data_IF_695995001963
#
_entry.id   IF_695995001963
#
_cell.length_a   1.000
_cell.length_b   1.000
_cell.length_c   1.000
_cell.angle_alpha   90.00
_cell.angle_beta   90.00
_cell.angle_gamma   90.00
#
_symmetry.space_group_name_H-M   'P 1'
#
loop_
_entity.id
_entity.type
_entity.pdbx_description
1 polymer ?
#
# COMPACT_ATOMS: atom_id res chain seq x y z
N UNK A 1 -27.05 -1.94 13.26
CA UNK A 1 -25.83 -1.83 12.01
C UNK A 1 -26.47 -1.41 11.08
N UNK A 2 -27.12 -2.25 10.09
CA UNK A 2 -27.89 -1.78 8.74
C UNK A 2 -28.98 -1.42 9.00
N UNK A 3 -29.53 -1.44 9.84
CA UNK A 3 -31.00 -0.98 10.54
C UNK A 3 -30.66 0.80 10.61
N UNK A 4 -29.65 0.89 11.29
CA UNK A 4 -29.36 2.24 11.57
C UNK A 4 -29.18 2.63 10.62
N UNK A 5 -27.69 2.66 9.56
CA UNK A 5 -27.44 3.18 8.60
C UNK A 5 -28.46 3.17 7.08
N UNK A 6 -29.47 2.48 7.32
CA UNK A 6 -30.47 2.54 6.85
C UNK A 6 -31.57 3.85 7.29
N UNK A 7 -31.49 4.07 8.43
CA UNK A 7 -32.38 5.48 8.77
C UNK A 7 -31.53 6.36 9.21
N UNK A 8 -30.06 6.35 9.02
CA UNK A 8 -29.13 7.53 8.94
C UNK A 8 -29.08 8.46 7.26
N UNK A 9 -29.46 7.39 6.13
CA UNK A 9 -29.09 8.31 4.74
C UNK A 9 -30.89 8.75 4.96
N UNK A 10 -32.00 8.24 5.16
CA UNK A 10 -33.12 8.85 5.18
C UNK A 10 -32.74 10.64 5.69
N UNK A 11 -31.78 11.04 6.22
CA UNK A 11 -31.87 12.29 7.12
C UNK A 11 -31.57 13.61 6.47
N UNK A 12 -30.31 13.00 5.25
CA UNK A 12 -29.49 13.71 5.25
C UNK A 12 -28.96 13.92 3.37
N UNK A 13 -28.89 14.86 3.13
CA UNK A 13 -28.27 14.62 0.96
C UNK A 13 -27.30 14.18 1.38
N UNK A 14 -26.41 13.99 0.88
CA UNK A 14 -24.72 13.84 0.10
C UNK A 14 -23.76 12.74 0.94
N UNK A 15 -24.76 11.88 2.31
CA UNK A 15 -23.66 11.07 2.78
C UNK A 15 -24.85 9.22 2.69
N UNK A 16 -23.74 8.20 2.13
CA UNK A 16 -24.26 7.20 1.76
C UNK A 16 -24.00 6.12 3.28
N UNK A 17 -24.45 6.21 4.32
CA UNK A 17 -24.17 5.41 5.14
C UNK A 17 -24.36 3.89 4.90
N UNK A 18 -25.00 3.39 3.94
CA UNK A 18 -25.83 1.80 3.86
C UNK A 18 -24.51 1.57 2.58
N UNK A 19 -23.58 2.36 1.77
CA UNK A 19 -22.52 2.13 1.40
C UNK A 19 -20.79 1.62 2.27
N UNK A 20 -21.24 2.87 3.70
CA UNK A 20 -19.91 2.48 4.47
C UNK A 20 -20.19 1.42 4.82
N UNK A 21 -21.64 1.04 5.31
CA UNK A 21 -21.85 0.01 6.05
C UNK A 21 -21.50 -1.26 5.51
N UNK A 22 -21.62 -1.20 3.66
CA UNK A 22 -21.70 -2.73 3.48
C UNK A 22 -19.93 -2.71 3.45
N UNK A 23 -19.52 -1.57 2.87
CA UNK A 23 -17.83 -1.76 3.12
C UNK A 23 -17.34 -2.02 4.05
N UNK A 24 -17.50 -1.52 5.46
CA UNK A 24 -17.34 -2.05 6.90
C UNK A 24 -17.30 -3.60 6.99
N UNK A 25 -18.98 -3.70 6.60
CA UNK A 25 -19.14 -5.71 6.90
C UNK A 25 -18.21 -6.40 5.73
N UNK A 26 -18.03 -6.11 4.61
CA UNK A 26 -17.26 -7.11 4.13
C UNK A 26 -15.66 -7.10 3.93
N UNK A 27 -15.56 -6.49 4.82
CA UNK A 27 -13.75 -5.83 5.36
C UNK A 27 -13.89 -6.58 6.96
N UNK A 28 -15.12 -6.50 8.02
CA UNK A 28 -14.95 -7.31 8.84
C UNK A 28 -15.73 -8.76 8.22
N UNK A 29 -16.28 -9.27 7.41
CA UNK A 29 -16.16 -10.71 7.22
C UNK A 29 -15.00 -11.39 6.71
N UNK A 30 -14.43 -10.20 6.01
CA UNK A 30 -13.39 -11.13 5.54
C UNK A 30 -12.19 -11.46 6.73
N UNK A 31 -12.02 -10.79 7.87
CA UNK A 31 -11.10 -10.57 9.08
C UNK A 31 -11.53 -12.01 9.24
N UNK A 32 -12.89 -12.35 9.89
CA UNK A 32 -12.87 -13.51 10.16
C UNK A 32 -12.43 -14.22 9.30
N UNK A 33 -12.45 -14.86 7.68
CA UNK A 33 -11.96 -16.09 7.10
C UNK A 33 -10.90 -15.98 7.12
N UNK A 34 -10.26 -16.84 8.25
CA UNK A 34 -9.02 -17.37 8.36
C UNK A 34 -8.72 -18.53 7.73
N UNK A 35 -9.53 -19.11 6.50
CA UNK A 35 -9.47 -20.03 5.41
C UNK A 35 -9.06 -19.02 4.42
N UNK A 36 -9.38 -18.16 3.54
CA UNK A 36 -8.90 -16.82 2.94
C UNK A 36 -7.63 -16.46 3.54
N UNK A 37 -7.56 -16.20 4.66
CA UNK A 37 -6.58 -15.77 4.86
C UNK A 37 -5.10 -16.23 5.23
N UNK A 38 -4.97 -17.88 5.28
CA UNK A 38 -4.26 -18.22 5.16
C UNK A 38 -4.10 -19.10 3.32
N UNK A 39 -4.90 -18.71 2.32
CA UNK A 39 -4.77 -18.82 0.75
C UNK A 39 -3.97 -17.69 0.64
N UNK A 40 -3.98 -16.36 1.39
CA UNK A 40 -3.39 -14.76 1.17
C UNK A 40 -2.14 -15.22 1.59
N UNK A 41 -1.77 -16.05 2.60
CA UNK A 41 -0.50 -16.21 3.07
C UNK A 41 0.32 -16.83 2.51
N UNK A 42 -0.30 -18.61 2.04
CA UNK A 42 0.18 -19.15 0.88
C UNK A 42 0.52 -18.42 -0.43
N UNK A 43 -0.36 -17.72 -1.11
CA UNK A 43 -0.06 -16.82 -2.51
C UNK A 43 0.98 -15.98 -1.88
N UNK A 44 1.16 -15.01 -1.35
CA UNK A 44 2.17 -14.37 -0.55
C UNK A 44 3.41 -15.04 -0.64
N UNK A 45 3.71 -16.26 -0.14
CA UNK A 45 4.89 -16.59 0.30
C UNK A 45 5.23 -17.87 -1.38
N UNK A 46 4.31 -17.81 -2.02
CA UNK A 46 5.05 -18.09 -3.55
C UNK A 46 5.17 -16.94 -4.09
N UNK A 47 4.44 -15.77 -4.15
CA UNK A 47 5.25 -14.90 -5.18
C UNK A 47 6.66 -14.34 -4.47
N UNK A 48 7.02 -14.71 -3.17
CA UNK A 48 8.15 -14.37 -2.75
C UNK A 48 9.32 -15.40 -2.92
N UNK A 49 8.98 -16.96 -3.36
CA UNK A 49 10.18 -17.53 -3.44
C UNK A 49 10.36 -17.56 -4.51
N UNK A 50 10.02 -16.78 -5.74
CA UNK A 50 10.64 -16.72 -7.04
C UNK A 50 10.93 -14.90 -7.62
N UNK A 51 10.79 -14.34 -6.29
CA UNK A 51 11.42 -13.22 -6.66
C UNK A 51 12.83 -13.22 -6.35
N UNK A 52 13.57 -11.62 -6.43
CA UNK A 52 14.92 -11.66 -6.18
C UNK A 52 15.13 -10.94 -4.52
N UNK A 53 14.12 -11.10 -3.32
CA UNK A 53 13.59 -10.67 -2.49
C UNK A 53 14.23 -11.79 -1.34
N UNK A 54 15.12 -12.60 -1.42
CA UNK A 54 14.86 -13.92 0.06
C UNK A 54 14.89 -13.35 1.02
N UNK A 55 15.19 -12.00 1.53
CA UNK A 55 14.82 -11.67 2.83
C UNK A 55 13.32 -11.14 2.93
N UNK A 56 12.47 -11.42 2.41
CA UNK A 56 10.83 -11.85 2.89
C UNK A 56 10.56 -13.00 2.83
N UNK A 57 9.64 -13.04 4.33
CA UNK A 57 9.46 -14.25 4.77
C UNK A 57 8.20 -14.41 5.02
N UNK A 58 7.06 -15.46 5.08
CA UNK A 58 5.94 -15.76 4.94
C UNK A 58 5.74 -17.27 6.16
N UNK A 59 4.92 -17.10 6.92
CA UNK A 59 5.02 -18.57 7.31
C UNK A 59 4.50 -19.88 6.33
N UNK A 60 4.68 -20.87 7.11
CA UNK A 60 4.36 -21.92 6.38
C UNK A 60 2.68 -22.19 6.51
N UNK A 61 1.63 -22.51 6.09
CA UNK A 61 0.04 -22.93 6.52
C UNK A 61 0.57 -23.74 6.72
N UNK A 62 -0.14 -24.75 7.76
CA UNK A 62 -0.30 -26.22 8.13
C UNK A 62 -1.97 -26.32 8.13
N UNK A 63 -2.52 -26.63 6.79
CA UNK A 63 -3.94 -27.04 6.05
C UNK A 63 -4.53 -28.10 7.01
N UNK A 64 -3.85 -29.23 7.68
CA UNK A 64 -4.38 -30.12 8.16
C UNK A 64 -4.62 -29.61 9.80
N UNK A 65 -4.25 -28.51 10.26
CA UNK A 65 -4.41 -28.16 11.04
C UNK A 65 -5.71 -26.77 11.45
N UNK A 66 -5.64 -26.56 10.23
CA UNK A 66 -6.75 -25.09 9.88
C UNK A 66 -8.30 -25.72 9.90
N UNK A 67 -8.90 -24.69 10.39
CA UNK A 67 -10.39 -24.84 10.03
C UNK A 67 -10.88 -23.09 10.03
N UNK A 68 -12.31 -23.59 10.15
CA UNK A 68 -13.17 -21.67 9.56
C UNK A 68 -12.66 -20.91 11.19
N UNK A 69 -12.50 -21.17 12.20
CA UNK A 69 -12.23 -20.60 13.27
C UNK A 69 -10.94 -20.25 13.78
N UNK A 70 -10.03 -21.05 13.25
CA UNK A 70 -8.43 -21.67 13.56
C UNK A 70 -7.23 -21.35 12.25
N UNK A 71 -6.90 -20.92 12.21
CA UNK A 71 -5.60 -20.79 11.42
C UNK A 71 -4.01 -21.07 11.71
N UNK A 72 -3.40 -22.24 11.55
CA UNK A 72 -2.28 -22.84 12.37
C UNK A 72 -1.17 -22.50 11.15
N UNK A 73 -0.14 -21.56 11.60
CA UNK A 73 1.21 -20.91 11.09
C UNK A 73 2.48 -21.62 11.24
N UNK A 74 3.65 -21.95 10.78
CA UNK A 74 4.73 -21.89 11.02
C UNK A 74 5.16 -20.60 12.04
N UNK A 75 5.75 -20.49 13.16
CA UNK A 75 6.21 -19.91 14.13
C UNK A 75 7.74 -19.22 13.26
N UNK A 76 8.09 -17.98 13.19
CA UNK A 76 9.04 -17.35 12.65
C UNK A 76 9.51 -16.80 13.82
N UNK A 77 10.23 -16.68 14.54
CA UNK A 77 10.93 -16.01 15.59
C UNK A 77 11.33 -14.56 14.80
N UNK A 78 11.15 -13.48 15.46
CA UNK A 78 11.44 -12.18 15.59
C UNK A 78 11.15 -10.90 16.13
N UNK A 79 12.13 -9.71 16.23
CA UNK A 79 11.21 -8.98 17.33
C UNK A 79 10.24 -8.06 16.30
N UNK A 80 9.79 -7.27 16.87
CA UNK A 80 8.50 -6.47 16.38
C UNK A 80 9.43 -5.23 15.53
N UNK A 81 8.44 -5.21 14.18
CA UNK A 81 9.42 -4.04 13.29
C UNK A 81 9.43 -2.43 13.98
N UNK A 82 7.87 -2.52 14.85
CA UNK A 82 8.18 -1.27 15.63
C UNK A 82 8.71 -1.49 16.93
N UNK A 83 9.54 -2.11 17.86
CA UNK A 83 10.34 -2.13 18.61
C UNK A 83 11.75 -1.98 18.38
N UNK A 84 11.59 -0.12 17.82
CA UNK A 84 12.98 -0.04 17.43
C UNK A 84 14.36 -0.16 18.58
N UNK A 85 13.90 0.16 20.05
CA UNK A 85 14.73 -0.44 21.07
C UNK A 85 15.84 -1.41 20.83
N UNK A 86 14.83 -2.62 21.08
CA UNK A 86 15.52 -3.72 20.85
C UNK A 86 15.82 -4.20 19.75
N UNK A 87 15.56 -4.16 18.63
CA UNK A 87 16.38 -4.01 17.28
C UNK A 87 17.69 -3.56 17.19
N UNK A 88 17.91 -2.02 17.58
CA UNK A 88 19.24 -1.43 17.89
C UNK A 88 19.79 -2.28 18.49
N UNK A 89 19.52 -2.56 20.12
CA UNK A 89 20.27 -3.69 20.99
C UNK A 89 20.43 -4.97 20.55
N UNK A 90 20.05 -5.14 19.60
CA UNK A 90 19.95 -6.53 18.52
C UNK A 90 21.27 -6.41 17.24
N UNK A 91 21.69 -5.42 17.37
CA UNK A 91 22.62 -4.71 16.66
C UNK A 91 21.97 -5.00 14.51
N UNK A 92 20.45 -4.78 14.97
CA UNK A 92 20.32 -4.42 13.47
C UNK A 92 19.84 -3.90 12.76
N UNK A 93 20.55 -3.32 11.37
CA UNK A 93 20.58 -2.27 10.52
C UNK A 93 19.14 -1.65 10.46
N UNK A 94 18.60 -0.76 11.34
CA UNK A 94 17.17 -0.10 10.73
C UNK A 94 17.06 0.33 9.61
N UNK A 95 18.44 1.64 9.11
CA UNK A 95 17.82 1.73 7.58
C UNK A 95 17.70 0.70 6.76
N UNK A 96 18.74 0.01 6.80
CA UNK A 96 18.39 -1.45 5.54
C UNK A 96 16.74 -2.28 6.20
N UNK A 97 16.76 -2.10 7.01
CA UNK A 97 14.99 -2.49 7.37
C UNK A 97 14.06 -1.54 6.92
N UNK A 98 14.27 -0.40 7.35
CA UNK A 98 13.36 0.51 6.31
C UNK A 98 13.33 0.37 5.06
N UNK A 99 14.25 0.85 4.34
CA UNK A 99 14.45 0.24 2.73
C UNK A 99 14.26 -0.90 1.92
N UNK A 100 14.33 -2.12 2.71
CA UNK A 100 13.47 -3.56 2.54
C UNK A 100 12.34 -3.52 2.92
N UNK A 101 11.91 -3.19 3.61
CA UNK A 101 9.78 -2.78 3.99
C UNK A 101 9.69 -1.78 2.81
N UNK A 102 10.32 -1.24 2.44
CA UNK A 102 9.43 0.25 1.43
C UNK A 102 9.65 -1.37 -0.40
N UNK A 103 10.93 -1.77 -0.49
CA UNK A 103 11.20 -2.59 -1.49
C UNK A 103 10.08 -3.89 -1.61
N UNK A 104 10.20 -4.36 -0.72
CA UNK A 104 8.54 -5.36 -0.74
C UNK A 104 7.27 -5.00 -1.36
N UNK A 105 7.24 -3.81 -0.59
CA UNK A 105 6.15 -3.30 -0.73
C UNK A 105 5.63 -2.94 -1.99
N UNK A 106 6.90 -2.41 -2.64
CA UNK A 106 7.02 -2.14 -4.37
C UNK A 106 6.60 -3.41 -5.37
N UNK A 107 7.28 -4.12 -4.89
CA UNK A 107 7.50 -5.20 -5.54
C UNK A 107 5.93 -6.30 -5.78
N UNK A 108 5.55 -6.32 -4.29
CA UNK A 108 4.16 -6.52 -3.72
C UNK A 108 3.24 -6.28 -5.13
N UNK A 109 3.09 -4.36 -4.87
CA UNK A 109 2.56 -4.07 -5.48
C UNK A 109 2.39 -3.65 -7.24
N UNK A 110 3.78 -3.59 -7.67
CA UNK A 110 4.17 -3.18 -8.95
C UNK A 110 3.95 -4.53 -9.80
N UNK A 111 4.88 -5.75 -9.06
CA UNK A 111 5.25 -6.75 -9.98
C UNK A 111 4.16 -7.71 -9.79
N UNK A 112 3.42 -7.95 -8.14
CA UNK A 112 2.65 -9.21 -8.17
C UNK A 112 1.30 -8.84 -8.25
N UNK A 113 0.97 -7.50 -8.35
CA UNK A 113 -0.60 -7.02 -8.41
C UNK A 113 -1.60 -7.33 -7.06
N UNK A 114 -0.74 -7.37 -6.15
CA UNK A 114 -0.83 -8.50 -4.69
C UNK A 114 0.08 -7.77 -3.50
N UNK A 115 -0.72 -7.22 -2.72
CA UNK A 115 0.06 -6.51 -1.88
C UNK A 115 -0.67 -6.26 -0.36
N UNK A 116 -0.27 -5.97 0.64
CA UNK A 116 -0.85 -6.18 1.57
C UNK A 116 -1.48 -4.67 1.77
N UNK A 117 -2.40 -4.67 2.15
CA UNK A 117 -3.60 -3.19 2.13
C UNK A 117 -3.23 -2.70 3.54
N UNK A 118 -2.86 -3.48 4.16
CA UNK A 118 -2.91 -2.65 5.81
C UNK A 118 -1.67 -2.91 6.38
N UNK A 119 -0.09 -2.24 5.77
CA UNK A 119 0.53 -2.59 6.69
C UNK A 119 1.13 -2.34 8.09
N UNK A 120 -0.37 -2.66 9.13
CA UNK A 120 0.80 -1.98 10.45
C UNK A 120 1.70 -3.03 10.81
N UNK A 121 2.45 -2.08 11.40
CA UNK A 121 3.73 -2.45 12.06
C UNK A 121 3.46 -4.12 13.00
N UNK A 122 2.06 -4.38 13.50
CA UNK A 122 1.69 -5.16 14.40
C UNK A 122 2.34 -6.76 13.83
N UNK A 123 2.28 -6.82 12.14
CA UNK A 123 2.07 -7.40 11.45
C UNK A 123 3.32 -8.07 11.21
N UNK A 124 4.53 -7.27 11.04
CA UNK A 124 6.01 -7.49 10.64
C UNK A 124 7.04 -7.12 11.81
N UNK A 125 7.54 -8.17 11.66
CA UNK A 125 9.02 -8.40 12.94
C UNK A 125 10.45 -8.68 11.49
N UNK A 126 11.22 -8.71 12.54
CA UNK A 126 12.63 -8.81 11.92
C UNK A 126 12.84 -10.02 12.37
N UNK A 127 13.69 -10.73 11.60
CA UNK A 127 14.81 -11.52 12.30
C UNK A 127 15.89 -11.03 12.94
N UNK A 128 16.37 -10.91 14.20
CA UNK A 128 17.77 -9.83 14.72
C UNK A 128 18.79 -10.72 14.14
N UNK A 129 19.32 -11.94 13.64
CA UNK A 129 20.08 -12.42 13.00
C UNK A 129 20.13 -11.88 11.96
N UNK A 130 19.43 -11.94 11.05
CA UNK A 130 19.52 -11.57 9.56
C UNK A 130 19.00 -10.45 8.86
N UNK A 131 17.93 -10.15 9.22
CA UNK A 131 17.54 -8.42 9.17
C UNK A 131 16.42 -8.54 8.52
N UNK A 132 16.20 -10.08 8.17
CA UNK A 132 14.84 -10.15 7.20
C UNK A 132 13.12 -10.09 8.08
N UNK A 133 12.50 -9.46 6.79
CA UNK A 133 11.15 -9.16 7.27
C UNK A 133 10.60 -10.92 7.37
N UNK A 134 9.77 -10.26 8.43
CA UNK A 134 8.51 -11.59 8.55
C UNK A 134 7.09 -11.00 8.67
N UNK A 135 6.58 -11.65 7.97
CA UNK A 135 4.83 -10.71 7.66
C UNK A 135 3.81 -12.14 8.08
N UNK A 136 3.25 -11.58 9.32
CA UNK A 136 1.96 -12.60 10.32
C UNK A 136 0.60 -12.59 9.36
N UNK A 137 0.24 -11.26 9.46
CA UNK A 137 -1.07 -10.88 8.99
C UNK A 137 -1.40 -10.76 7.32
N UNK A 138 -2.26 -11.80 7.43
CA UNK A 138 -2.90 -11.59 5.50
C UNK A 138 -4.20 -11.28 5.68
N UNK A 139 -5.17 -11.25 6.30
CA UNK A 139 -6.11 -10.86 6.52
C UNK A 139 -6.73 -9.95 5.47
N UNK A 140 -5.88 -8.72 5.82
CA UNK A 140 -6.11 -7.53 4.31
C UNK A 140 -5.49 -7.76 3.27
N UNK A 141 -5.57 -8.56 2.45
CA UNK A 141 -4.46 -8.32 0.76
C UNK A 141 -5.27 -8.04 -0.50
N UNK A 142 -4.81 -6.74 -0.84
CA UNK A 142 -5.70 -6.17 -2.12
C UNK A 142 -5.24 -6.85 -3.34
N UNK A 143 -5.54 -6.63 -4.32
CA UNK A 143 -5.61 -7.53 -5.81
C UNK A 143 -5.74 -6.50 -6.55
N UNK A 144 -4.55 -5.96 -7.39
CA UNK A 144 -4.66 -5.22 -8.39
C UNK A 144 -4.39 -5.96 -10.13
N UNK A 145 -5.82 -5.95 -10.84
CA UNK A 145 -5.42 -6.94 -12.08
C UNK A 145 -4.67 -5.71 -13.37
N UNK A 146 -4.21 -6.73 -14.16
CA UNK A 146 -2.93 -6.49 -14.47
C UNK A 146 -2.89 -5.74 -15.42
N UNK A 147 -3.92 -4.93 -16.21
CA UNK A 147 -4.14 -4.08 -16.94
C UNK A 147 -3.91 -2.83 -16.25
N UNK A 148 -4.90 -3.02 -14.57
CA UNK A 148 -4.56 -1.86 -14.00
C UNK A 148 -2.98 -1.72 -13.36
N UNK A 149 -2.56 -2.76 -13.18
CA UNK A 149 -1.60 -2.48 -12.36
C UNK A 149 -0.44 -1.74 -13.53
N UNK A 150 -0.03 -2.31 -14.61
CA UNK A 150 0.66 -2.02 -15.60
C UNK A 150 0.72 -0.16 -15.71
N UNK A 151 -0.48 0.33 -15.67
CA UNK A 151 -0.84 2.01 -15.48
C UNK A 151 -0.42 2.73 -14.69
N UNK A 152 -0.30 1.64 -13.62
CA UNK A 152 -0.24 2.11 -11.83
C UNK A 152 1.51 2.39 -12.32
N UNK A 153 2.07 1.61 -12.47
CA UNK A 153 3.54 1.40 -12.76
C UNK A 153 3.82 2.34 -14.04
N UNK A 154 2.84 2.71 -14.85
CA UNK A 154 3.27 4.23 -15.99
C UNK A 154 3.01 5.38 -15.21
N UNK A 155 2.04 5.66 -14.10
CA UNK A 155 2.18 6.33 -13.27
C UNK A 155 3.38 6.86 -12.56
N UNK A 156 3.82 6.08 -11.95
CA UNK A 156 5.09 5.48 -10.79
C UNK A 156 6.38 6.08 -11.60
N UNK A 157 6.36 5.49 -13.14
CA UNK A 157 7.66 5.77 -13.49
C UNK A 157 7.80 6.98 -14.19
N UNK A 158 5.95 7.67 -15.09
CA UNK A 158 6.09 9.01 -14.99
C UNK A 158 6.04 10.50 -14.03
N UNK A 159 5.81 9.99 -12.87
CA UNK A 159 6.18 10.85 -11.58
C UNK A 159 7.62 10.72 -11.47
N UNK A 160 8.44 9.49 -11.52
CA UNK A 160 10.20 9.38 -11.43
C UNK A 160 10.72 10.38 -12.40
N UNK A 161 10.26 10.03 -13.87
CA UNK A 161 10.92 10.44 -14.88
C UNK A 161 10.74 12.40 -14.86
N UNK A 162 9.57 12.41 -14.30
CA UNK A 162 9.09 13.60 -14.21
C UNK A 162 8.17 14.28 -15.63
N UNK A 163 7.88 12.98 -16.43
CA UNK A 163 7.16 12.62 -17.87
C UNK A 163 5.73 13.23 -17.38
N UNK A 164 4.96 14.85 -17.17
CA UNK A 164 3.67 14.45 -17.13
C UNK A 164 2.21 14.21 -18.14
N UNK A 165 2.97 13.33 -19.42
CA UNK A 165 2.38 13.41 -20.16
C UNK A 165 2.13 11.78 -20.00
N UNK A 166 3.00 11.42 -19.94
CA UNK A 166 2.64 9.62 -19.42
C UNK A 166 1.92 9.34 -17.95
N UNK A 167 2.20 10.39 -17.16
CA UNK A 167 1.35 10.39 -16.01
C UNK A 167 -0.18 10.76 -16.85
N UNK A 168 -0.31 11.83 -17.32
CA UNK A 168 -1.77 11.69 -17.92
C UNK A 168 -2.02 10.93 -18.54
N UNK A 169 -1.65 10.40 -19.73
CA UNK A 169 -2.46 9.40 -19.95
C UNK A 169 -2.46 8.09 -19.36
N UNK A 170 -1.96 7.99 -18.31
CA UNK A 170 -1.98 6.59 -17.90
C UNK A 170 -3.21 6.86 -16.62
N UNK A 171 -3.30 8.14 -15.76
CA UNK A 171 -4.72 8.62 -15.15
C UNK A 171 -6.13 8.55 -15.84
N UNK A 172 -5.50 8.94 -17.40
CA UNK A 172 -7.28 8.79 -18.12
C UNK A 172 -7.70 7.33 -18.00
N UNK A 173 -6.27 6.60 -18.46
CA UNK A 173 -6.65 5.11 -19.02
C UNK A 173 -7.04 4.13 -18.17
N UNK A 174 -6.36 4.95 -16.67
CA UNK A 174 -7.25 4.28 -15.40
C UNK A 174 -8.70 4.58 -14.61
N UNK A 175 -9.01 5.19 -16.04
CA UNK A 175 -10.67 6.27 -15.46
C UNK A 175 -10.65 7.35 -14.42
N UNK A 176 -9.21 7.35 -13.63
CA UNK A 176 -8.90 8.57 -12.88
C UNK A 176 -9.31 9.77 -13.25
N UNK A 177 -9.05 10.22 -14.19
CA UNK A 177 -9.59 11.63 -14.97
C UNK A 177 -10.40 11.05 -15.85
N UNK A 178 -11.77 11.85 -16.04
CA UNK A 178 -12.18 11.84 -17.24
C UNK A 178 -11.98 12.14 -18.46
N UNK A 179 -11.61 11.80 -19.76
CA UNK A 179 -11.37 12.48 -20.88
C UNK A 179 -12.34 13.73 -21.19
N UNK A 180 -11.55 15.22 -20.81
CA UNK A 180 -12.43 16.42 -21.29
C UNK A 180 -11.61 16.52 -22.98
N UNK A 181 -11.88 17.60 -23.35
CA UNK A 181 -11.46 18.27 -24.43
C UNK A 181 -10.39 18.89 -24.46
N UNK A 182 -10.31 20.17 -23.18
CA UNK A 182 -8.99 20.66 -22.86
C UNK A 182 -8.22 20.19 -21.77
N UNK A 183 -7.48 19.54 -21.90
CA UNK A 183 -6.51 19.19 -20.37
C UNK A 183 -5.80 20.14 -19.98
N UNK A 184 -5.39 21.14 -20.14
CA UNK A 184 -4.44 22.28 -20.69
C UNK A 184 -4.12 22.86 -18.64
N UNK A 185 -5.31 22.83 -18.00
CA UNK A 185 -5.64 22.86 -16.59
C UNK A 185 -4.48 21.55 -15.74
N UNK A 186 -5.57 20.83 -16.25
CA UNK A 186 -5.11 19.55 -15.98
C UNK A 186 -3.43 19.66 -15.33
N UNK A 187 -3.39 19.27 -17.04
CA UNK A 187 -1.39 19.12 -17.26
C UNK A 187 -0.62 20.50 -16.30
N UNK A 188 -1.35 21.44 -16.38
CA UNK A 188 -0.19 22.48 -15.40
C UNK A 188 -0.56 22.12 -13.95
N UNK A 189 -1.52 21.10 -13.51
CA UNK A 189 -1.75 21.53 -12.40
C UNK A 189 -0.77 19.46 -11.51
N UNK A 190 -1.16 19.18 -13.11
CA UNK A 190 -0.09 17.75 -12.72
C UNK A 190 1.29 18.10 -12.83
N UNK A 191 1.81 18.74 -14.02
CA UNK A 191 3.24 19.34 -13.99
C UNK A 191 3.76 20.15 -12.32
N UNK A 192 2.60 21.01 -12.32
CA UNK A 192 3.33 21.52 -10.71
C UNK A 192 3.56 20.48 -9.28
N UNK A 193 2.46 19.54 -9.59
CA UNK A 193 2.01 18.43 -8.53
C UNK A 193 3.90 17.71 -9.01
N UNK A 194 3.97 16.84 -9.96
CA UNK A 194 5.05 16.22 -10.08
C UNK A 194 6.36 17.06 -9.59
N UNK A 195 6.61 18.35 -10.26
CA UNK A 195 7.88 18.94 -9.53
C UNK A 195 7.65 19.16 -8.45
N UNK A 196 6.06 19.49 -7.24
CA UNK A 196 6.38 19.11 -5.96
C UNK A 196 7.12 18.11 -5.09
N UNK A 197 6.53 16.90 -5.70
CA UNK A 197 6.66 15.62 -5.61
C UNK A 197 8.24 15.61 -5.31
N UNK A 198 9.01 16.07 -6.21
CA UNK A 198 10.33 16.39 -6.35
C UNK A 198 11.24 17.32 -4.90
N UNK A 199 10.26 18.26 -5.01
CA UNK A 199 10.63 19.09 -3.69
C UNK A 199 10.25 18.27 -2.48
N UNK A 200 9.33 17.93 -2.21
CA UNK A 200 8.99 17.34 -1.16
C UNK A 200 9.30 15.93 -0.53
N UNK A 201 10.06 15.42 -1.71
CA UNK A 201 10.92 14.07 -1.26
C UNK A 201 12.44 14.65 -0.59
N UNK A 202 13.14 16.26 -0.98
CA UNK A 202 13.60 16.90 -0.50
C UNK A 202 13.81 17.37 0.98
N UNK A 203 12.11 17.57 1.20
CA UNK A 203 11.88 18.17 2.36
C UNK A 203 11.27 17.49 3.49
N UNK A 204 10.98 15.65 2.91
CA UNK A 204 10.72 15.02 3.63
C UNK A 204 9.06 15.00 4.38
N UNK A 205 8.49 15.70 3.26
CA UNK A 205 6.97 15.71 3.27
C UNK A 205 6.36 14.49 3.59
N UNK A 206 4.88 14.10 3.67
CA UNK A 206 4.45 12.32 3.97
C UNK A 206 3.89 11.91 2.62
N UNK A 207 3.85 10.84 2.63
CA UNK A 207 2.68 10.20 1.41
C UNK A 207 1.44 10.85 1.19
N UNK A 208 0.73 10.75 2.47
CA UNK A 208 -0.30 11.57 2.97
C UNK A 208 -0.79 12.86 2.77
N UNK A 209 0.11 13.82 2.66
CA UNK A 209 0.49 15.10 2.60
C UNK A 209 0.14 15.29 1.00
N UNK A 210 0.97 14.37 0.36
CA UNK A 210 0.77 14.44 -1.22
C UNK A 210 -0.20 14.22 -1.39
N UNK A 211 -0.76 13.01 -0.73
CA UNK A 211 -2.33 12.59 -1.61
C UNK A 211 -3.33 13.99 -1.42
N UNK A 212 -3.30 14.74 0.09
CA UNK A 212 -4.10 15.68 -0.01
C UNK A 212 -4.04 16.58 -0.98
N UNK A 213 -2.51 16.76 -1.34
CA UNK A 213 -2.44 17.70 -1.96
C UNK A 213 -2.87 17.52 -3.67
N UNK A 214 -2.76 16.49 -3.75
CA UNK A 214 -3.51 16.06 -5.07
C UNK A 214 -5.30 15.65 -5.10
N UNK A 215 -5.65 15.33 -3.38
CA UNK A 215 -7.17 15.70 -3.71
C UNK A 215 -7.45 16.71 -4.43
N UNK A 216 -7.09 17.89 -3.42
CA UNK A 216 -7.38 19.09 -3.41
C UNK A 216 -7.54 19.83 -4.77
N UNK A 217 -6.38 19.53 -5.99
CA UNK A 217 -6.31 19.45 -7.41
C UNK A 217 -7.83 18.95 -8.05
N UNK A 218 -7.93 18.02 -7.15
CA UNK A 218 -9.17 17.14 -7.89
C UNK A 218 -10.74 17.61 -7.63
N UNK A 219 -10.80 18.54 -6.83
CA UNK A 219 -11.59 19.37 -6.24
C UNK A 219 -13.07 19.66 -7.34
N UNK A 220 -12.29 20.54 -8.69
CA UNK A 220 -13.02 21.31 -9.29
C UNK A 220 -11.90 20.61 -10.48
N UNK A 221 -12.00 19.36 -11.16
CA UNK A 221 -11.47 18.50 -12.14
C UNK A 221 -11.90 16.69 -12.24
N UNK A 222 -12.44 16.62 -13.37
CA UNK A 222 -13.20 15.29 -13.51
C UNK A 222 -12.28 14.18 -12.58
N UNK A 223 -11.86 14.35 -11.93
CA UNK A 223 -11.51 13.23 -11.19
C UNK A 223 -11.94 12.09 -10.96
N UNK A 224 -12.29 10.49 -10.77
CA UNK A 224 -12.81 9.24 -10.00
C UNK A 224 -11.89 8.79 -9.41
N UNK A 225 -11.54 8.60 -7.86
CA UNK A 225 -10.84 7.58 -7.86
C UNK A 225 -11.44 6.36 -7.79
N UNK A 226 -10.81 5.40 -7.91
CA UNK A 226 -11.22 3.76 -7.37
C UNK A 226 -11.15 3.17 -6.60
N UNK A 227 -11.54 2.70 -5.20
CA UNK A 227 -11.30 2.27 -4.16
C UNK A 227 -9.92 1.86 -3.93
N UNK A 228 -9.65 1.05 -4.91
CA UNK A 228 -8.34 0.39 -5.24
C UNK A 228 -7.25 1.45 -4.53
N UNK A 229 -7.54 3.09 -5.18
CA UNK A 229 -6.47 3.68 -4.99
C UNK A 229 -5.79 4.04 -3.28
N UNK A 230 -7.32 4.07 -2.46
CA UNK A 230 -7.17 4.71 -1.51
C UNK A 230 -6.46 3.53 -0.50
N UNK A 231 -6.62 2.52 -0.88
CA UNK A 231 -6.31 1.33 0.10
C UNK A 231 -4.32 1.62 -0.24
N UNK A 232 -4.12 1.71 -1.46
CA UNK A 232 -2.68 2.22 -2.28
C UNK A 232 -1.98 2.87 -1.00
N UNK A 233 -3.19 4.76 -1.20
CA UNK A 233 -2.12 5.58 -0.35
C UNK A 233 -2.34 5.20 0.77
N UNK A 234 -3.24 4.53 1.79
CA UNK A 234 -3.32 3.94 2.62
C UNK A 234 -2.21 3.34 3.14
N UNK A 235 -1.84 2.12 2.64
CA UNK A 235 -0.44 1.34 2.76
C UNK A 235 0.81 1.83 2.45
N UNK A 236 0.79 2.77 1.46
CA UNK A 236 2.17 3.80 1.42
C UNK A 236 2.24 4.35 2.60
N UNK A 237 1.18 5.22 2.97
CA UNK A 237 1.24 6.41 4.20
C UNK A 237 1.66 5.73 5.54
N UNK A 238 0.93 4.41 5.91
CA UNK A 238 1.01 3.27 6.76
C UNK A 238 2.84 3.05 7.24
N UNK A 239 3.00 2.76 5.95
CA UNK A 239 4.54 2.49 5.77
C UNK A 239 5.50 3.47 5.59
N UNK A 240 5.03 4.32 5.15
CA UNK A 240 5.93 5.51 5.42
C UNK A 240 6.11 5.94 6.90
N UNK A 241 5.07 5.66 7.65
CA UNK A 241 4.94 6.49 9.34
C UNK A 241 5.80 5.56 9.66
N UNK A 242 5.90 3.80 9.52
CA UNK A 242 7.04 2.85 9.89
C UNK A 242 8.02 3.32 9.36
N UNK A 243 8.71 3.35 8.57
CA UNK A 243 9.87 3.59 7.98
C UNK A 243 10.49 4.45 8.60
N UNK A 244 9.74 5.99 8.68
CA UNK A 244 10.15 7.26 9.53
C UNK A 244 10.49 6.51 10.89
N UNK A 245 9.68 5.77 11.51
CA UNK A 245 10.24 5.07 13.06
C UNK A 245 11.49 4.33 13.10
N UNK A 246 12.04 3.70 12.15
CA UNK A 246 13.05 3.13 11.92
C UNK A 246 14.26 3.96 11.69
N UNK A 247 14.03 5.15 11.03
CA UNK A 247 15.47 5.78 10.42
C UNK A 247 14.62 7.23 10.49
N UNK A 248 14.59 8.22 11.12
CA UNK A 248 13.99 9.56 10.93
C UNK A 248 14.61 10.37 9.63
N UNK A 249 15.41 9.82 8.95
CA UNK A 249 15.96 10.57 7.54
C UNK A 249 15.60 10.01 6.56
N UNK A 250 14.64 8.85 6.71
CA UNK A 250 14.09 8.23 5.30
C UNK A 250 13.31 9.03 4.59
N UNK A 251 13.50 8.77 3.49
CA UNK A 251 12.60 9.62 2.10
C UNK A 251 11.93 7.95 1.08
N UNK A 252 10.95 7.88 1.27
CA UNK A 252 9.93 7.08 0.12
C UNK A 252 10.72 7.12 -1.03
N UNK A 253 10.72 8.63 -1.65
CA UNK A 253 11.13 8.79 -3.40
C UNK A 253 12.54 8.65 -3.10
N UNK A 254 13.76 8.14 -2.41
CA UNK A 254 14.91 7.72 -2.41
C UNK A 254 14.86 6.45 -2.75
N UNK A 255 13.67 5.81 -1.76
CA UNK A 255 14.24 4.38 -2.32
C UNK A 255 13.60 3.39 -3.03
N UNK A 256 12.33 4.45 -3.66
CA UNK A 256 11.67 3.56 -4.47
C UNK A 256 12.43 3.78 -5.69
N UNK A 257 13.22 5.08 -6.07
CA UNK A 257 14.22 5.53 -7.61
C UNK A 257 14.84 4.34 -7.72
N UNK A 258 15.65 3.59 -7.31
CA UNK A 258 15.93 2.46 -8.30
C UNK A 258 15.25 1.46 -8.96
N UNK A 259 13.84 1.26 -8.16
CA UNK A 259 12.72 0.56 -8.31
C UNK A 259 11.93 1.12 -9.68
N UNK A 260 12.29 1.98 -9.75
CA UNK A 260 11.53 2.91 -11.30
C UNK A 260 12.35 2.41 -12.26
N UNK A 261 13.16 1.93 -12.30
CA UNK A 261 14.65 1.67 -13.09
C UNK A 261 14.29 0.40 -14.28
N UNK A 262 14.34 -0.63 -13.38
CA UNK A 262 14.42 -1.57 -13.81
C UNK A 262 12.84 -2.32 -14.77
#
# INVERSE_FOLDING_TARGET
>A
MRALAEQLDRGEEGRDFTSIYSECAAVLYREIDYLNEGRNADRFRRNFRSSSLPWVRAPRVYWQYCGPRVLVLEYLPGIKISDVPRLASAGVDLQRVAARATEAYLVQMLRHGFFHADPHPGNISVDPRTGDLLFYDFGMMGEIVPDVRERLMDVFYGVYRKDTDLVLRSLVSLQVLRPSGDTTSVRRALRYFIDNIARQAERQETIQAIGEDLFAIAVDQPFRFPATFTFVLRAFSTLEGLCKGLDPHFSFGRVAAPLAGE
#
